data_IF_813707970721
#
_entry.id   IF_813707970721
#
_cell.length_a   1.000
_cell.length_b   1.000
_cell.length_c   1.000
_cell.angle_alpha   90.00
_cell.angle_beta   90.00
_cell.angle_gamma   90.00
#
_symmetry.space_group_name_H-M   'P 1'
#
loop_
_entity.id
_entity.type
_entity.pdbx_description
1 polymer ?
#
# COMPACT_ATOMS: atom_id res chain seq x y z
N UNK A 1 -11.95 3.28 -4.52
CA UNK A 1 -11.06 1.95 -5.21
C UNK A 1 -9.96 2.65 -5.84
N UNK A 2 -8.82 2.18 -6.10
CA UNK A 2 -7.50 2.26 -6.94
C UNK A 2 -7.70 1.38 -7.37
N UNK A 3 -6.67 0.35 -7.35
CA UNK A 3 -6.41 -1.15 -8.07
C UNK A 3 -6.72 -2.30 -6.85
N UNK A 4 -6.27 -3.38 -7.58
CA UNK A 4 -6.08 -4.72 -6.71
C UNK A 4 -4.77 -5.17 -7.02
N UNK A 5 -3.38 -6.02 -6.17
CA UNK A 5 -2.55 -6.37 -6.52
C UNK A 5 -2.37 -7.45 -5.78
N UNK A 6 -1.60 -8.37 -6.31
CA UNK A 6 -1.25 -9.73 -5.77
C UNK A 6 0.40 -10.13 -5.56
N UNK A 7 0.12 -10.38 -4.56
CA UNK A 7 1.00 -10.30 -3.77
C UNK A 7 2.20 -11.64 -3.23
N UNK A 8 3.18 -12.16 -3.73
CA UNK A 8 3.82 -13.56 -3.57
C UNK A 8 5.33 -13.12 -3.01
N UNK A 9 5.78 -14.07 -2.68
CA UNK A 9 7.40 -14.09 -2.30
C UNK A 9 8.46 -13.97 -3.51
N UNK A 10 8.87 -13.36 -3.62
CA UNK A 10 10.31 -12.97 -4.72
C UNK A 10 10.66 -14.44 -5.37
N UNK A 11 10.57 -14.42 -6.71
CA UNK A 11 11.61 -15.67 -7.54
C UNK A 11 12.85 -15.72 -6.95
N UNK A 12 13.69 -14.57 -6.83
CA UNK A 12 14.73 -14.70 -6.35
C UNK A 12 14.86 -14.64 -4.75
N UNK A 13 15.07 -15.99 -4.27
CA UNK A 13 14.96 -16.25 -2.81
C UNK A 13 15.75 -15.28 -1.62
N UNK A 14 17.06 -14.69 -2.15
CA UNK A 14 18.05 -13.60 -1.42
C UNK A 14 17.83 -12.43 -1.48
N UNK A 15 16.56 -12.17 -2.26
CA UNK A 15 15.75 -10.99 -2.15
C UNK A 15 15.46 -10.55 -0.92
N UNK A 16 15.54 -9.23 -0.27
CA UNK A 16 15.21 -9.33 1.27
C UNK A 16 14.05 -7.97 1.26
N UNK A 17 13.09 -8.57 2.45
CA UNK A 17 12.17 -7.41 2.51
C UNK A 17 12.80 -5.54 2.68
N UNK A 18 12.16 -4.80 2.16
CA UNK A 18 12.67 -3.33 2.04
C UNK A 18 11.81 -2.77 3.11
N UNK A 19 11.58 -1.52 4.18
CA UNK A 19 10.89 -0.64 4.45
C UNK A 19 11.02 0.21 3.59
N UNK A 20 9.60 0.83 3.20
CA UNK A 20 9.32 1.94 2.46
C UNK A 20 7.61 2.73 2.54
N UNK A 21 7.10 3.44 2.11
CA UNK A 21 6.12 4.25 2.06
C UNK A 21 6.05 4.13 0.66
N UNK A 22 4.61 3.69 0.17
CA UNK A 22 4.08 3.66 -1.34
C UNK A 22 4.05 5.11 -1.90
N UNK A 23 4.12 6.11 -1.38
CA UNK A 23 4.17 7.62 -1.90
C UNK A 23 5.60 8.25 -2.33
N UNK A 24 6.56 7.36 -1.27
CA UNK A 24 8.18 6.93 -2.09
C UNK A 24 8.65 7.42 -3.55
N UNK A 25 7.52 6.14 -3.98
CA UNK A 25 7.63 5.75 -5.63
C UNK A 25 7.14 6.98 -6.58
N UNK A 26 6.64 7.83 -6.32
CA UNK A 26 6.11 8.96 -7.11
C UNK A 26 6.13 10.12 -6.71
N UNK A 27 7.27 10.26 -5.46
CA UNK A 27 7.18 11.68 -5.11
C UNK A 27 8.60 11.90 -4.30
N UNK A 28 9.08 13.10 -4.75
CA UNK A 28 10.32 13.55 -4.15
C UNK A 28 10.14 13.66 -2.41
N UNK A 29 10.94 13.96 -1.89
CA UNK A 29 10.83 13.91 -0.23
C UNK A 29 10.12 15.19 0.25
N UNK A 30 10.21 16.41 -0.50
CA UNK A 30 9.36 17.59 -0.08
C UNK A 30 8.09 16.77 -0.64
N UNK A 31 7.86 16.61 -1.70
CA UNK A 31 6.50 16.28 -1.97
C UNK A 31 5.75 14.90 -0.81
N UNK A 32 6.30 13.87 -0.92
CA UNK A 32 6.09 12.95 -0.29
C UNK A 32 5.90 13.59 1.77
N UNK A 33 6.55 14.44 2.21
CA UNK A 33 6.13 15.34 3.00
C UNK A 33 4.51 15.73 3.52
N UNK A 34 4.46 16.44 2.40
CA UNK A 34 2.89 16.90 2.07
C UNK A 34 2.06 16.03 1.95
N UNK A 35 2.29 15.07 1.28
CA UNK A 35 1.29 13.80 0.35
C UNK A 35 0.79 13.21 2.08
N UNK A 36 1.82 12.71 2.88
CA UNK A 36 1.91 11.85 4.20
C UNK A 36 0.43 13.04 5.46
N UNK A 37 0.38 14.31 4.93
CA UNK A 37 -0.35 14.65 5.83
C UNK A 37 -1.87 15.19 5.17
N UNK A 38 -1.42 15.01 4.09
CA UNK A 38 -3.36 15.79 3.11
C UNK A 38 -3.90 14.72 2.16
N UNK A 39 -3.25 13.42 2.07
CA UNK A 39 -3.95 12.25 1.53
C UNK A 39 -3.77 10.79 2.07
N UNK A 40 -5.22 10.23 1.74
CA UNK A 40 -4.94 8.47 2.32
C UNK A 40 -5.30 7.59 1.68
N UNK A 41 -4.40 6.99 1.31
CA UNK A 41 -4.49 5.46 0.47
C UNK A 41 -4.54 4.51 1.49
N UNK A 42 -4.88 3.90 1.72
CA UNK A 42 -5.12 2.36 2.60
C UNK A 42 -5.25 1.08 1.59
N UNK A 43 -4.53 0.37 2.00
CA UNK A 43 -4.47 -1.19 1.93
C UNK A 43 -5.18 -1.95 3.14
N UNK A 44 -6.55 -3.19 2.18
CA UNK A 44 -7.21 -3.85 2.36
C UNK A 44 -6.69 -5.49 2.03
N UNK A 45 -5.65 -5.56 3.08
CA UNK A 45 -4.76 -7.13 2.85
C UNK A 45 -5.42 -8.45 3.04
N UNK A 46 -5.62 -9.04 2.36
CA UNK A 46 -6.36 -10.56 2.26
C UNK A 46 -5.28 -11.45 2.22
N UNK A 47 -4.68 -12.21 3.15
CA UNK A 47 -3.75 -13.71 2.86
C UNK A 47 -4.76 -14.57 2.09
N UNK A 48 -4.34 -15.23 1.46
CA UNK A 48 -4.89 -16.34 0.68
C UNK A 48 -4.35 -17.91 1.48
N UNK A 49 -3.00 -17.79 1.94
CA UNK A 49 -2.74 -18.50 2.73
C UNK A 49 -2.08 -18.00 3.90
N UNK A 50 -1.75 -18.53 4.93
CA UNK A 50 -0.92 -18.53 6.35
C UNK A 50 0.42 -17.76 5.52
N UNK A 51 0.98 -16.40 6.34
CA UNK A 51 2.14 -15.52 5.55
C UNK A 51 2.67 -14.72 7.22
N UNK A 52 4.07 -15.00 6.98
CA UNK A 52 4.52 -14.10 8.44
C UNK A 52 4.24 -12.49 8.48
N UNK A 53 3.11 -12.27 7.11
CA UNK A 53 2.47 -11.40 7.01
C UNK A 53 3.24 -9.47 7.27
N UNK A 54 2.81 -8.38 7.59
CA UNK A 54 3.42 -7.11 6.97
C UNK A 54 4.08 -6.92 8.64
N UNK A 55 5.20 -6.44 8.85
CA UNK A 55 5.72 -5.36 9.46
C UNK A 55 5.74 -3.90 9.29
N UNK A 56 5.25 -2.94 10.44
CA UNK A 56 4.52 -1.72 10.54
C UNK A 56 5.18 -0.92 11.54
N UNK A 57 5.47 0.21 11.20
CA UNK A 57 5.95 1.38 12.23
C UNK A 57 4.58 2.06 12.65
N UNK A 58 3.90 1.70 14.04
CA UNK A 58 2.40 2.15 13.90
C UNK A 58 2.75 3.89 14.23
N UNK A 59 1.81 4.50 13.51
CA UNK A 59 1.73 6.14 13.90
C UNK A 59 2.46 7.35 12.64
N UNK A 60 3.44 6.64 12.06
CA UNK A 60 4.21 7.14 10.86
C UNK A 60 3.39 7.33 9.61
N UNK A 61 2.08 6.90 9.63
CA UNK A 61 0.90 7.76 8.33
C UNK A 61 0.71 9.19 9.02
N UNK A 62 1.12 10.15 10.19
CA UNK A 62 0.36 11.24 9.97
C UNK A 62 1.87 12.22 10.32
N UNK A 63 3.42 11.65 10.31
CA UNK A 63 4.19 12.07 10.53
C UNK A 63 4.78 11.88 9.64
N UNK A 64 5.98 12.92 10.13
CA UNK A 64 7.69 12.35 8.50
C UNK A 64 8.50 11.48 9.53
N UNK A 65 9.15 10.88 9.15
CA UNK A 65 10.56 10.11 9.58
C UNK A 65 11.07 10.64 10.62
N UNK A 66 11.54 10.22 11.74
CA UNK A 66 12.48 10.32 12.53
C UNK A 66 14.14 10.23 11.60
N UNK A 67 15.45 10.31 12.15
CA UNK A 67 16.21 10.27 11.51
C UNK A 67 16.55 8.60 11.37
N UNK A 68 16.42 7.65 12.42
CA UNK A 68 16.24 5.70 12.19
C UNK A 68 15.93 5.42 10.57
N UNK A 69 14.77 6.27 10.75
CA UNK A 69 13.77 5.95 10.20
C UNK A 69 14.04 6.16 8.36
N UNK A 70 14.44 7.58 8.44
CA UNK A 70 14.80 8.06 7.12
C UNK A 70 16.08 7.79 6.57
N UNK A 71 16.98 7.16 7.58
CA UNK A 71 18.27 6.68 6.67
C UNK A 71 18.08 5.33 6.26
N UNK A 72 17.32 4.68 7.09
CA UNK A 72 16.53 3.03 6.45
C UNK A 72 15.88 2.97 5.17
N UNK A 73 15.24 4.12 4.80
CA UNK A 73 14.19 4.32 3.78
C UNK A 73 14.76 4.53 2.91
N UNK A 74 15.84 5.81 3.08
CA UNK A 74 16.69 6.38 1.89
C UNK A 74 18.08 5.77 1.87
N UNK A 75 18.41 4.57 2.70
CA UNK A 75 19.55 3.85 2.67
C UNK A 75 20.88 5.00 2.57
N UNK A 76 20.97 6.11 3.44
CA UNK A 76 21.39 7.04 3.76
C UNK A 76 22.71 6.43 4.75
N UNK A 77 24.18 6.93 5.46
CA UNK A 77 24.88 6.88 6.39
C UNK A 77 25.25 5.84 6.60
N UNK A 78 24.87 4.87 5.74
CA UNK A 78 25.40 3.04 5.28
C UNK A 78 24.21 2.43 5.91
N UNK A 79 23.20 2.84 5.76
CA UNK A 79 22.34 1.80 6.21
C UNK A 79 21.70 1.24 4.84
N UNK A 80 21.20 0.36 5.31
CA UNK A 80 20.25 0.05 3.48
C UNK A 80 19.02 -0.56 4.07
N UNK A 81 17.80 -0.36 3.08
CA UNK A 81 16.60 -0.55 3.81
C UNK A 81 15.48 -1.93 4.05
N UNK A 82 16.39 -3.00 4.03
CA UNK A 82 16.13 -3.78 4.89
C UNK A 82 16.87 -3.99 6.26
N UNK A 83 17.48 -3.00 6.85
CA UNK A 83 17.86 -2.51 7.88
C UNK A 83 16.64 -2.69 9.41
N UNK A 84 16.73 -3.47 9.90
CA UNK A 84 15.61 -3.17 11.34
C UNK A 84 15.21 -1.82 12.22
N UNK A 85 13.96 -1.16 11.87
CA UNK A 85 13.83 0.20 12.46
C UNK A 85 13.05 -0.45 13.55
N UNK A 86 13.54 0.60 14.56
CA UNK A 86 12.98 0.92 15.84
C UNK A 86 11.32 0.64 15.86
N UNK A 87 10.93 -0.01 16.70
CA UNK A 87 9.33 0.08 16.80
C UNK A 87 8.39 -0.64 15.71
N UNK A 88 9.55 -1.23 14.71
CA UNK A 88 8.34 -2.11 13.34
C UNK A 88 7.72 -2.95 14.73
N UNK A 89 6.56 -3.54 14.08
CA UNK A 89 5.90 -4.38 14.65
C UNK A 89 5.61 -5.33 13.67
N UNK A 90 5.81 -6.75 13.87
CA UNK A 90 5.31 -7.77 12.75
C UNK A 90 3.75 -8.02 13.05
N UNK A 91 3.23 -8.52 11.98
CA UNK A 91 1.73 -8.55 12.19
C UNK A 91 1.28 -9.95 11.40
N UNK A 92 1.87 -10.66 11.62
CA UNK A 92 1.77 -12.59 11.06
C UNK A 92 -0.01 -12.57 10.85
N UNK A 93 -0.28 -13.16 9.66
CA UNK A 93 -1.45 -13.25 9.08
C UNK A 93 -2.11 -14.35 8.43
N UNK A 94 -3.28 -15.11 9.18
CA UNK A 94 -3.86 -16.20 8.90
C UNK A 94 -4.79 -16.34 7.37
N UNK A 95 -4.41 -17.17 6.70
CA UNK A 95 -5.64 -17.86 5.77
C UNK A 95 -6.99 -17.09 5.65
N UNK A 96 -7.25 -15.52 5.04
CA UNK A 96 -8.52 -14.98 5.48
C UNK A 96 -8.58 -13.99 6.50
N UNK A 97 -7.45 -13.77 6.99
CA UNK A 97 -7.78 -12.35 7.82
C UNK A 97 -7.47 -10.89 6.57
N UNK A 98 -7.90 -9.98 7.55
CA UNK A 98 -8.20 -8.67 6.86
C UNK A 98 -7.42 -7.93 7.92
N UNK A 99 -6.12 -7.40 6.85
CA UNK A 99 -4.99 -6.32 7.99
C UNK A 99 -5.04 -4.81 7.22
N UNK A 100 -5.95 -3.81 7.68
CA UNK A 100 -6.37 -2.44 6.82
C UNK A 100 -4.91 -1.24 7.55
N UNK A 101 -4.15 -0.98 6.81
CA UNK A 101 -2.91 0.17 7.09
C UNK A 101 -2.49 0.85 5.86
N UNK A 102 -2.74 2.24 6.29
CA UNK A 102 -2.19 3.26 5.84
C UNK A 102 -0.89 3.14 4.43
N UNK A 103 -1.22 3.28 3.34
CA UNK A 103 0.06 3.15 2.02
C UNK A 103 1.33 4.21 2.77
N UNK A 104 0.83 5.19 3.31
CA UNK A 104 2.33 6.41 3.55
C UNK A 104 2.15 5.58 5.27
N UNK A 105 1.76 4.74 5.96
CA UNK A 105 2.69 4.43 6.87
C UNK A 105 4.03 3.42 6.99
N UNK A 106 4.78 3.54 6.79
CA UNK A 106 6.48 3.13 7.18
C UNK A 106 6.47 1.29 7.47
N UNK A 107 6.17 0.64 6.55
CA UNK A 107 6.18 -0.62 6.21
C UNK A 107 7.20 -1.55 5.58
N UNK A 108 6.95 -2.52 5.86
CA UNK A 108 7.69 -3.93 4.87
C UNK A 108 6.41 -5.32 4.78
N UNK A 109 6.42 -5.83 3.33
CA UNK A 109 5.86 -7.12 3.46
C UNK A 109 6.97 -8.70 3.92
N UNK A 110 6.77 -8.87 4.96
CA UNK A 110 7.72 -10.18 5.56
C UNK A 110 7.51 -11.46 4.22
N UNK A 111 8.52 -11.85 3.79
CA UNK A 111 8.64 -12.96 3.06
C UNK A 111 9.20 -14.06 3.62
N UNK A 112 8.28 -15.48 3.34
CA UNK A 112 8.45 -16.68 3.99
C UNK A 112 7.05 -17.07 3.41
N UNK A 113 7.28 -18.81 3.95
CA UNK A 113 6.01 -19.69 3.89
C UNK A 113 5.58 -19.79 2.35
N UNK A 114 4.12 -19.73 2.27
CA UNK A 114 3.40 -20.00 0.54
C UNK A 114 3.01 -18.83 0.60
N UNK A 115 3.12 -17.70 0.70
CA UNK A 115 2.97 -16.39 0.71
C UNK A 115 2.21 -16.00 -0.63
N UNK A 116 0.75 -15.87 -0.75
CA UNK A 116 -0.04 -15.46 -1.75
C UNK A 116 -1.03 -14.40 -1.00
N UNK A 117 -1.40 -12.88 -1.25
CA UNK A 117 -2.13 -11.97 -0.68
C UNK A 117 -2.76 -11.34 -1.80
N UNK A 118 -3.70 -10.77 -1.69
CA UNK A 118 -4.51 -10.01 -2.21
C UNK A 118 -4.74 -8.58 -1.44
N UNK A 119 -4.16 -7.65 -2.55
CA UNK A 119 -4.44 -6.18 -1.52
C UNK A 119 -5.18 -5.40 -2.08
N UNK A 120 -6.42 -4.66 -2.14
CA UNK A 120 -7.16 -3.44 -2.30
C UNK A 120 -6.83 -2.84 -1.41
N UNK A 121 -6.59 -1.26 -2.89
CA UNK A 121 -6.18 -0.24 -2.56
C UNK A 121 -7.58 0.72 -2.81
N UNK A 122 -7.81 1.51 -1.41
CA UNK A 122 -8.89 2.31 -1.79
C UNK A 122 -8.07 3.70 -1.51
N UNK A 123 -8.42 4.76 -2.06
CA UNK A 123 -7.91 6.05 -1.53
C UNK A 123 -9.34 6.77 -1.22
N UNK A 124 -8.97 8.26 -0.59
CA UNK A 124 -9.89 9.00 -0.29
C UNK A 124 -10.00 10.10 -1.47
N UNK A 125 -10.92 10.63 -1.54
CA UNK A 125 -11.34 11.06 -3.09
C UNK A 125 -10.90 12.08 -3.60
N UNK A 126 -9.49 12.39 -3.48
CA UNK A 126 -8.40 13.36 -4.08
C UNK A 126 -8.44 13.19 -5.49
N UNK A 127 -8.69 13.99 -6.29
CA UNK A 127 -8.65 13.68 -7.48
C UNK A 127 -7.45 13.70 -8.05
N UNK A 128 -6.02 13.95 -7.34
CA UNK A 128 -4.71 13.54 -7.82
C UNK A 128 -4.63 11.88 -7.97
N UNK A 129 -5.54 11.28 -7.18
CA UNK A 129 -5.05 9.99 -6.94
C UNK A 129 -5.65 9.02 -8.46
N UNK A 130 -6.41 9.85 -9.16
CA UNK A 130 -6.92 9.15 -10.38
C UNK A 130 -6.61 8.53 -11.24
N UNK A 131 -5.28 8.99 -11.45
CA UNK A 131 -4.42 8.61 -12.46
C UNK A 131 -3.42 7.46 -12.20
N UNK A 132 -3.52 6.91 -11.15
CA UNK A 132 -2.78 5.91 -10.42
C UNK A 132 -4.45 4.55 -10.22
N UNK A 133 -5.24 5.18 -10.33
CA UNK A 133 -6.31 4.08 -11.33
C UNK A 133 -6.20 3.15 -12.19
N UNK A 134 -5.80 1.62 -12.14
CA UNK A 134 -5.89 1.37 -13.15
C UNK A 134 -7.44 0.13 -13.67
N UNK A 135 -7.14 0.64 -14.66
CA UNK A 135 -8.70 0.78 -15.92
C UNK A 135 -8.58 -1.28 -15.72
N UNK A 136 -7.61 -2.06 -15.73
CA UNK A 136 -8.42 -3.30 -15.89
C UNK A 136 -8.71 -3.59 -14.70
N UNK A 137 -8.73 -3.13 -13.79
CA UNK A 137 -8.85 -3.30 -12.13
C UNK A 137 -10.67 -3.01 -11.78
N UNK A 138 -11.05 -2.01 -13.04
CA UNK A 138 -12.08 -1.65 -12.59
C UNK A 138 -13.37 -2.06 -13.47
N UNK A 139 -14.37 -2.49 -12.32
CA UNK A 139 -15.66 -3.38 -13.08
C UNK A 139 -16.53 -2.52 -14.12
N UNK A 140 -16.64 -3.95 -15.14
CA UNK A 140 -17.26 -3.25 -16.32
C UNK A 140 -18.89 -2.86 -16.23
N UNK A 141 -19.60 -2.20 -17.37
CA UNK A 141 -20.93 -2.09 -16.65
C UNK A 141 -21.62 -3.40 -16.18
N UNK A 142 -21.76 -4.48 -16.84
CA UNK A 142 -22.32 -5.54 -16.87
C UNK A 142 -21.74 -6.30 -15.33
N UNK A 143 -20.79 -6.27 -14.99
CA UNK A 143 -19.99 -6.22 -13.54
C UNK A 143 -20.46 -5.69 -12.10
N UNK A 144 -21.18 -4.24 -12.76
CA UNK A 144 -21.31 -3.55 -11.66
C UNK A 144 -22.95 -3.71 -11.86
N UNK A 145 -23.68 -4.19 -12.78
CA UNK A 145 -25.00 -4.34 -12.65
C UNK A 145 -25.41 -5.34 -11.40
N UNK A 146 -24.40 -6.59 -11.18
CA UNK A 146 -24.22 -7.46 -10.18
C UNK A 146 -23.92 -7.21 -8.81
N UNK A 147 -23.04 -6.09 -8.80
CA UNK A 147 -22.68 -5.82 -7.33
C UNK A 147 -23.80 -4.96 -6.46
N UNK A 148 -24.15 -5.58 -5.25
CA UNK A 148 -25.14 -5.36 -4.68
C UNK A 148 -24.74 -3.96 -4.48
N UNK A 149 -23.63 -3.30 -3.66
CA UNK A 149 -23.43 -1.79 -3.37
C UNK A 149 -22.26 -1.30 -4.51
N UNK A 150 -22.32 -1.08 -5.53
CA UNK A 150 -21.28 -0.54 -6.43
C UNK A 150 -20.58 0.75 -6.16
N UNK A 151 -21.08 1.34 -4.88
CA UNK A 151 -20.86 2.87 -4.66
C UNK A 151 -18.91 3.48 -4.90
N UNK A 152 -18.49 2.00 -3.95
CA UNK A 152 -16.62 1.77 -4.33
C UNK A 152 -16.44 2.10 -5.25
N UNK A 153 -16.68 1.53 -6.95
CA UNK A 153 -16.58 1.79 -7.74
C UNK A 153 -17.12 2.93 -8.44
N UNK A 154 -18.44 3.10 -8.16
CA UNK A 154 -19.09 4.73 -9.07
C UNK A 154 -18.25 5.89 -8.74
N UNK A 155 -17.91 6.06 -7.21
CA UNK A 155 -17.21 7.19 -7.03
C UNK A 155 -15.76 7.59 -8.04
N UNK A 156 -15.05 6.20 -8.05
CA UNK A 156 -13.61 6.37 -9.15
C UNK A 156 -13.94 6.78 -10.39
N UNK A 157 -14.90 6.27 -10.68
CA UNK A 157 -15.76 6.23 -12.19
C UNK A 157 -15.53 7.11 -12.36
N UNK A 158 -16.89 7.85 -11.63
CA UNK A 158 -16.85 9.53 -11.86
C UNK A 158 -15.48 10.57 -11.83
N UNK A 159 -15.09 10.36 -11.05
CA UNK A 159 -13.79 10.90 -10.83
C UNK A 159 -12.50 10.91 -12.33
N UNK A 160 -13.15 9.99 -12.53
CA UNK A 160 -12.46 9.62 -13.87
C UNK A 160 -12.93 10.27 -14.99
N UNK A 161 -14.56 9.92 -15.43
CA UNK A 161 -15.31 10.94 -16.12
C UNK A 161 -15.17 12.57 -15.99
N UNK A 162 -14.80 13.20 -14.97
CA UNK A 162 -14.22 14.21 -14.79
C UNK A 162 -12.95 14.93 -14.87
N UNK A 163 -12.35 14.07 -15.15
CA UNK A 163 -10.71 14.49 -15.69
C UNK A 163 -10.81 14.60 -17.47
N UNK A 164 -11.68 13.44 -17.92
CA UNK A 164 -11.86 13.28 -19.51
C UNK A 164 -12.51 14.36 -20.46
N UNK A 165 -12.94 15.33 -19.67
CA UNK A 165 -14.05 16.53 -20.02
C UNK A 165 -13.58 17.56 -20.17
#
# INVERSE_FOLDING_TARGET
FMNTQLFFNPVNPQQKDFWHRDCQYDYDVDDQMKVIMETQVLHLRVPIFDEPGMELIPGTHKRWDNEEEYNVRQEENGKVSSDDISGGKQIPLAAGDLLVFSADMIHRGRYGLDRLALDILIFDSAADYVDYVDDDCLPTPAMLSNISDPRLFMNTLHLKSMLCS
#
